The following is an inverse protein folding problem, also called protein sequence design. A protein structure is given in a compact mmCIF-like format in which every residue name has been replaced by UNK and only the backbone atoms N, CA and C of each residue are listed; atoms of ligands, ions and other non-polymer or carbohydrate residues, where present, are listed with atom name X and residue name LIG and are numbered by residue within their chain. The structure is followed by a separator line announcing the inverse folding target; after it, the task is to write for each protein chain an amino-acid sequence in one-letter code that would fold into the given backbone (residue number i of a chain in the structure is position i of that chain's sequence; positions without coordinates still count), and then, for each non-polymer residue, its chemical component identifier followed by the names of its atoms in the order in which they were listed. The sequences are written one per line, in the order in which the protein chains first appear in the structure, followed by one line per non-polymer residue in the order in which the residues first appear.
data_IF_545116094618
#
_entry.id   IF_545116094618
#
_cell.length_a   1.000
_cell.length_b   1.000
_cell.length_c   1.000
_cell.angle_alpha   90.00
_cell.angle_beta   90.00
_cell.angle_gamma   90.00
#
_symmetry.space_group_name_H-M   'P 1'
#
loop_
_entity.id
_entity.type
_entity.pdbx_description
1 polymer ?
#
# COMPACT_ATOMS: atom_id res chain seq x y z
N UNK A 1 -35.52 6.82 25.31
CA UNK A 1 -35.23 6.12 24.27
C UNK A 1 -34.79 4.88 25.28
N UNK A 2 -34.98 3.61 24.66
CA UNK A 2 -34.39 2.42 25.70
C UNK A 2 -33.28 2.27 25.70
N UNK A 3 -32.62 2.35 26.72
CA UNK A 3 -30.79 2.02 26.59
C UNK A 3 -30.17 1.08 25.24
N UNK A 4 -31.59 -0.51 25.28
CA UNK A 4 -31.43 -1.20 24.50
C UNK A 4 -31.57 -0.76 22.84
N UNK A 5 -32.09 0.16 22.78
CA UNK A 5 -32.24 0.83 21.34
C UNK A 5 -31.00 1.61 20.94
N UNK A 6 -30.47 2.28 21.70
CA UNK A 6 -29.20 3.14 21.75
C UNK A 6 -28.11 1.60 21.64
N UNK A 7 -27.83 1.09 22.05
CA UNK A 7 -26.62 -0.24 21.45
C UNK A 7 -27.24 -1.04 20.85
N UNK A 8 -28.25 -1.12 20.28
CA UNK A 8 -28.38 -1.74 18.64
C UNK A 8 -28.01 -0.41 17.64
N UNK A 9 -28.41 0.52 18.06
CA UNK A 9 -27.84 1.71 17.19
C UNK A 9 -26.77 1.93 16.62
N UNK A 10 -25.57 1.56 17.56
CA UNK A 10 -23.99 1.56 17.83
C UNK A 10 -23.42 0.37 17.29
N UNK A 11 -23.68 -0.51 17.72
CA UNK A 11 -23.66 -2.20 17.26
C UNK A 11 -23.65 -1.90 15.21
N UNK A 12 -24.87 -1.38 15.32
CA UNK A 12 -25.27 -1.16 13.27
C UNK A 12 -23.80 -0.02 12.93
N UNK A 13 -23.79 0.78 14.25
CA UNK A 13 -22.99 2.19 13.25
C UNK A 13 -21.42 1.18 13.14
N UNK A 14 -20.79 0.61 14.47
CA UNK A 14 -19.87 0.07 13.99
C UNK A 14 -19.96 -1.01 12.84
N UNK A 15 -20.74 -1.62 12.70
CA UNK A 15 -20.65 -2.85 11.78
C UNK A 15 -20.38 -2.09 10.11
N UNK A 16 -20.60 -0.89 9.91
CA UNK A 16 -21.06 0.17 9.20
C UNK A 16 -19.64 0.79 8.83
N UNK A 17 -19.05 0.97 9.93
CA UNK A 17 -17.68 1.72 9.80
C UNK A 17 -16.54 0.19 10.07
N UNK A 18 -16.52 -0.59 10.31
CA UNK A 18 -16.01 -2.15 9.54
C UNK A 18 -16.16 -2.09 8.33
N UNK A 19 -17.59 -1.96 7.42
CA UNK A 19 -17.58 -2.88 6.05
C UNK A 19 -16.81 -1.25 5.18
N UNK A 20 -16.52 -0.01 5.84
CA UNK A 20 -16.18 0.95 4.88
C UNK A 20 -14.34 0.76 5.05
N UNK A 21 -14.17 0.19 6.33
CA UNK A 21 -12.73 0.01 6.43
C UNK A 21 -12.01 -1.31 5.73
N UNK A 22 -13.07 -2.32 5.53
CA UNK A 22 -13.07 -3.40 4.57
C UNK A 22 -12.67 -2.86 3.11
N UNK A 23 -13.85 -1.81 2.67
CA UNK A 23 -13.50 -1.44 1.24
C UNK A 23 -12.28 -0.37 1.24
N UNK A 24 -11.77 0.35 2.29
CA UNK A 24 -10.32 0.94 1.80
C UNK A 24 -9.27 -0.36 1.73
N UNK A 25 -9.12 -1.09 2.63
CA UNK A 25 -8.25 -2.34 2.61
C UNK A 25 -8.32 -2.75 1.10
N UNK A 26 -9.76 -2.99 0.33
CA UNK A 26 -9.77 -3.42 -1.14
C UNK A 26 -8.85 -2.50 -2.15
N UNK A 27 -9.23 -1.24 -1.90
CA UNK A 27 -9.14 -0.03 -2.67
C UNK A 27 -7.26 -0.05 -2.35
N UNK A 28 -6.76 -0.27 -1.29
CA UNK A 28 -5.17 0.08 -0.99
C UNK A 28 -4.66 -1.28 -2.13
N UNK A 29 -5.76 -2.62 -1.22
CA UNK A 29 -4.82 -3.51 -2.21
C UNK A 29 -4.28 -3.87 -3.56
N UNK A 30 -5.55 -3.05 -3.80
CA UNK A 30 -5.51 -2.72 -5.95
C UNK A 30 -4.97 -1.89 -6.01
N UNK A 31 -4.34 -0.90 -5.53
CA UNK A 31 -3.51 -0.07 -5.64
C UNK A 31 -2.14 -0.42 -5.35
N UNK A 32 -1.95 -1.08 -4.36
CA UNK A 32 -0.51 -1.93 -4.27
C UNK A 32 -0.02 -2.35 -5.54
N UNK A 33 -1.23 -3.95 -5.55
CA UNK A 33 -0.58 -4.86 -6.66
C UNK A 33 -0.52 -3.93 -8.10
N UNK A 34 -1.42 -2.95 -8.34
CA UNK A 34 -1.20 -2.44 -9.53
C UNK A 34 0.67 -1.31 -9.66
N UNK A 35 0.67 -0.98 -8.86
CA UNK A 35 2.14 -0.60 -8.70
C UNK A 35 3.28 -1.22 -8.31
N UNK A 36 3.45 -2.38 -7.76
CA UNK A 36 3.99 -3.26 -7.73
C UNK A 36 4.50 -3.64 -8.94
N UNK A 37 3.65 -4.50 -9.76
CA UNK A 37 3.75 -4.87 -10.96
C UNK A 37 4.44 -3.75 -11.88
N UNK A 38 3.85 -2.56 -11.92
CA UNK A 38 4.45 -1.36 -13.08
C UNK A 38 6.07 -1.59 -12.47
N UNK A 39 6.09 -1.16 -11.17
CA UNK A 39 7.73 -1.32 -10.60
C UNK A 39 8.67 -1.93 -10.98
N UNK A 40 7.93 -3.54 -11.20
CA UNK A 40 8.88 -4.75 -11.79
C UNK A 40 9.03 -4.70 -13.10
N UNK A 41 7.65 -4.36 -13.62
CA UNK A 41 8.13 -3.90 -15.14
C UNK A 41 8.94 -2.83 -15.24
N UNK A 42 9.16 -1.97 -14.72
CA UNK A 42 10.47 -0.86 -15.17
C UNK A 42 11.91 -1.48 -14.83
N UNK A 43 11.81 -2.27 -13.49
CA UNK A 43 12.90 -3.02 -13.12
C UNK A 43 13.67 -3.48 -14.31
N UNK A 44 13.03 -4.44 -14.88
CA UNK A 44 13.01 -5.79 -15.82
C UNK A 44 13.39 -4.90 -17.28
N UNK A 45 12.74 -4.17 -17.94
CA UNK A 45 12.45 -3.66 -19.27
C UNK A 45 13.45 -2.64 -19.02
N UNK A 46 13.76 -2.12 -18.46
CA UNK A 46 14.62 -0.56 -17.95
C UNK A 46 15.74 -0.50 -17.61
N UNK A 47 15.74 -0.43 -16.32
CA UNK A 47 16.63 -0.42 -15.46
C UNK A 47 17.57 -1.59 -15.14
N UNK A 48 17.76 -2.81 -15.39
CA UNK A 48 18.32 -3.82 -15.82
C UNK A 48 19.02 -3.94 -17.35
N UNK A 49 19.03 -3.21 -18.00
CA UNK A 49 18.92 -3.26 -19.35
C UNK A 49 19.92 -2.23 -19.61
N UNK A 50 19.25 -0.94 -19.17
CA UNK A 50 20.35 -0.02 -19.10
C UNK A 50 21.46 0.08 -18.35
N UNK A 51 21.29 -0.45 -17.16
CA UNK A 51 22.54 -1.07 -16.23
C UNK A 51 23.72 -1.93 -16.71
N UNK A 52 23.23 -3.22 -17.54
CA UNK A 52 23.86 -3.77 -18.28
C UNK A 52 24.45 -3.52 -19.53
N UNK A 53 24.06 -2.15 -20.15
CA UNK A 53 25.02 -1.49 -21.36
C UNK A 53 25.81 -1.17 -21.64
N UNK A 54 26.56 -1.84 -22.15
CA UNK A 54 28.20 -1.66 -21.94
C UNK A 54 28.60 -1.05 -23.27
N UNK A 55 28.86 0.20 -23.26
CA UNK A 55 29.54 1.33 -23.94
C UNK A 55 30.84 1.10 -24.79
N UNK A 56 31.62 0.30 -23.56
CA UNK A 56 33.12 0.07 -24.11
C UNK A 56 33.28 -0.52 -25.42
N UNK A 57 32.60 -1.47 -25.98
CA UNK A 57 32.68 -1.89 -27.44
C UNK A 57 32.35 -1.52 -28.66
N UNK A 58 32.28 -0.17 -28.47
CA UNK A 58 31.95 0.55 -29.60
C UNK A 58 33.37 1.01 -30.18
N UNK A 59 34.01 -0.15 -31.12
CA UNK A 59 35.24 0.58 -32.12
C UNK A 59 35.20 1.93 -32.37
N UNK A 60 36.68 2.81 -31.63
CA UNK A 60 37.30 3.79 -31.90
C UNK A 60 36.01 4.94 -31.99
N UNK A 61 35.07 5.19 -31.42
CA UNK A 61 34.13 6.97 -31.44
C UNK A 61 34.33 7.67 -30.71
N UNK A 62 35.08 8.26 -31.11
CA UNK A 62 35.41 10.18 -30.71
C UNK A 62 35.16 10.36 -29.35
N UNK A 63 36.20 10.02 -28.14
CA UNK A 63 35.99 9.23 -26.88
C UNK A 63 34.87 10.43 -26.38
N UNK A 64 34.78 11.77 -26.89
CA UNK A 64 33.98 12.61 -25.91
C UNK A 64 32.12 12.44 -25.60
N UNK A 65 31.85 11.96 -27.17
CA UNK A 65 30.83 11.37 -27.58
C UNK A 65 30.26 9.68 -26.58
N UNK A 66 31.43 9.10 -26.67
CA UNK A 66 31.18 7.58 -25.69
C UNK A 66 31.23 8.64 -24.05
N UNK A 67 31.74 9.49 -23.75
CA UNK A 67 31.85 9.41 -22.13
C UNK A 67 30.59 10.48 -21.78
N UNK A 68 30.37 11.48 -22.79
CA UNK A 68 28.62 11.95 -22.33
C UNK A 68 27.41 10.93 -22.50
N UNK A 69 27.66 10.28 -23.56
CA UNK A 69 26.87 8.80 -23.57
C UNK A 69 26.67 8.14 -21.86
N UNK A 70 28.07 7.63 -21.72
CA UNK A 70 28.28 7.25 -20.40
C UNK A 70 27.27 7.61 -18.97
N UNK A 71 28.11 8.72 -19.09
CA UNK A 71 27.40 9.93 -17.96
C UNK A 71 25.96 9.91 -17.92
N UNK A 72 25.00 9.43 -19.20
CA UNK A 72 24.09 10.41 -19.97
C UNK A 72 23.27 8.62 -19.20
N UNK A 73 23.73 7.62 -19.41
CA UNK A 73 23.28 6.37 -18.54
C UNK A 73 23.69 6.42 -17.45
N UNK A 74 24.59 6.44 -16.92
CA UNK A 74 24.81 6.85 -15.26
C UNK A 74 23.63 7.34 -14.73
N UNK A 75 23.74 8.86 -15.64
CA UNK A 75 22.25 9.56 -14.61
C UNK A 75 20.54 8.98 -14.77
N UNK A 76 20.57 7.93 -16.28
CA UNK A 76 19.05 7.52 -16.11
C UNK A 76 19.28 6.28 -14.94
N UNK A 77 20.15 5.46 -15.05
CA UNK A 77 20.30 4.40 -14.22
C UNK A 77 19.82 5.05 -12.76
N UNK A 78 20.62 6.14 -11.99
CA UNK A 78 20.44 7.22 -11.12
C UNK A 78 18.72 7.40 -10.55
N UNK A 79 18.59 7.83 -11.73
CA UNK A 79 17.20 8.29 -11.37
C UNK A 79 16.16 7.18 -11.90
N UNK A 80 15.91 6.51 -12.23
CA UNK A 80 15.06 5.07 -12.61
C UNK A 80 15.58 4.27 -10.90
N UNK A 81 17.06 4.09 -10.49
CA UNK A 81 17.08 3.92 -9.20
C UNK A 81 16.22 4.43 -7.80
N UNK A 82 16.31 6.20 -8.19
CA UNK A 82 15.40 6.57 -6.98
C UNK A 82 14.25 6.76 -7.11
N UNK A 83 13.60 6.38 -7.77
CA UNK A 83 12.36 6.50 -7.99
C UNK A 83 11.56 5.01 -7.96
N UNK A 84 12.59 3.97 -8.22
CA UNK A 84 12.22 2.92 -7.51
C UNK A 84 12.31 2.40 -6.18
N UNK A 85 12.94 3.24 -5.86
CA UNK A 85 13.17 3.41 -4.18
C UNK A 85 12.35 4.27 -3.41
N UNK A 86 11.97 5.28 -3.92
CA UNK A 86 10.84 6.13 -3.35
C UNK A 86 9.20 5.29 -3.43
N UNK A 87 9.02 4.30 -4.72
CA UNK A 87 8.33 3.54 -4.99
C UNK A 87 7.50 2.15 -4.15
N UNK A 88 9.06 1.86 -3.70
CA UNK A 88 9.05 0.66 -2.38
C UNK A 88 8.58 1.71 -1.52
N UNK A 89 9.14 2.39 -1.01
CA UNK A 89 9.02 3.15 0.76
C UNK A 89 7.05 3.68 0.35
N UNK A 90 6.46 3.79 -0.61
CA UNK A 90 5.53 3.84 -0.78
C UNK A 90 4.57 2.80 -0.67
N UNK A 91 4.73 1.52 -1.52
CA UNK A 91 4.67 0.29 -1.24
C UNK A 91 4.55 0.01 0.14
N UNK A 92 5.23 -0.05 0.93
CA UNK A 92 5.42 -0.44 2.54
C UNK A 92 4.35 0.89 3.22
N UNK A 93 4.76 1.96 2.75
CA UNK A 93 3.59 2.99 3.82
C UNK A 93 2.35 2.46 3.49
N UNK A 94 1.92 1.88 2.14
CA UNK A 94 0.14 1.19 1.78
C UNK A 94 -0.24 0.04 2.99
N UNK A 95 1.12 -0.52 3.11
CA UNK A 95 0.87 -2.15 3.73
C UNK A 95 0.71 -1.68 5.29
N UNK A 96 1.86 -0.67 6.10
CA UNK A 96 1.55 -0.08 7.38
C UNK A 96 -0.13 0.42 7.21
N UNK A 97 -0.77 1.17 6.50
CA UNK A 97 -1.81 1.92 6.61
C UNK A 97 -3.04 0.73 6.54
N UNK A 98 -2.40 -0.26 5.68
CA UNK A 98 -3.72 -1.67 5.74
C UNK A 98 -3.42 -2.34 7.20
N UNK A 99 -2.47 -2.61 7.48
CA UNK A 99 -2.42 -3.18 8.90
C UNK A 99 -3.09 -2.49 9.85
N UNK A 100 -2.73 -1.14 9.91
CA UNK A 100 -4.32 -0.23 11.02
C UNK A 100 -5.36 -0.13 10.47
N UNK A 101 -5.54 -0.67 9.42
CA UNK A 101 -7.62 -0.57 9.01
C UNK A 101 -7.62 -1.76 9.92
N UNK A 102 -6.93 -2.90 9.73
CA UNK A 102 -7.08 -4.11 10.79
C UNK A 102 -7.50 -3.92 11.99
N UNK A 103 -6.39 -3.57 12.73
CA UNK A 103 -6.34 -2.69 13.87
C UNK A 103 -7.55 -2.45 14.44
N UNK A 104 -8.34 -1.08 13.67
CA UNK A 104 -9.23 -0.38 13.99
C UNK A 104 -10.39 -1.36 14.05
N UNK A 105 -10.40 -2.37 12.75
CA UNK A 105 -11.58 -3.10 12.43
C UNK A 105 -11.82 -4.67 13.51
N UNK A 106 -10.85 -4.91 14.19
CA UNK A 106 -10.29 -5.27 15.49
C UNK A 106 -10.93 -4.90 16.76
N UNK A 107 -10.69 -3.33 16.94
CA UNK A 107 -11.63 -2.48 17.92
C UNK A 107 -12.91 -2.31 17.90
N UNK A 108 -13.30 -2.36 16.47
CA UNK A 108 -14.49 -2.28 16.21
C UNK A 108 -15.38 -3.27 16.90
N UNK A 109 -14.64 -4.70 16.45
CA UNK A 109 -14.89 -5.89 16.80
C UNK A 109 -15.01 -6.47 18.37
N UNK A 110 -14.42 -5.73 19.04
CA UNK A 110 -14.29 -5.69 20.33
C UNK A 110 -15.62 -5.23 21.27
N UNK A 111 -15.87 -3.94 20.21
CA UNK A 111 -16.75 -3.03 21.01
C UNK A 111 -18.10 -3.66 20.64
N UNK A 112 -18.06 -4.22 19.86
CA UNK A 112 -19.18 -4.79 19.39
C UNK A 112 -19.89 -5.72 20.18
N UNK A 113 -18.76 -6.80 20.60
CA UNK A 113 -18.96 -8.35 21.75
C UNK A 113 -19.13 -7.47 22.64
N UNK A 114 -18.90 -6.58 23.06
CA UNK A 114 -18.75 -5.96 24.89
C UNK A 114 -20.55 -5.26 24.74
N UNK A 115 -21.03 -4.32 23.63
CA UNK A 115 -22.49 -3.53 23.37
C UNK A 115 -23.52 -5.40 23.41
N UNK A 116 -22.86 -6.31 22.79
CA UNK A 116 -23.97 -7.41 22.86
C UNK A 116 -23.91 -8.04 23.97
N UNK A 117 -23.00 -7.99 24.77
CA UNK A 117 -22.73 -8.89 26.50
C UNK A 117 -24.04 -7.65 27.02
N UNK A 118 -23.57 -6.54 27.20
CA UNK A 118 -24.49 -5.78 27.46
C UNK A 118 -25.96 -6.02 27.36
N UNK A 119 -26.19 -5.97 26.20
CA UNK A 119 -27.49 -6.17 25.78
C UNK A 119 -28.00 -8.00 26.01
N UNK A 120 -27.14 -8.29 26.38
CA UNK A 120 -27.87 -9.72 26.83
C UNK A 120 -28.44 -9.49 28.08
N UNK A 121 -27.58 -8.85 28.72
CA UNK A 121 -27.42 -8.52 30.20
C UNK A 121 -28.50 -7.79 30.99
N UNK A 122 -28.78 -7.04 29.78
CA UNK A 122 -30.39 -6.43 29.81
C UNK A 122 -31.63 -6.60 29.29
N UNK A 123 -31.42 -7.68 28.83
CA UNK A 123 -32.82 -9.21 28.94
C UNK A 123 -33.38 -10.05 29.80
N UNK A 124 -31.97 -10.24 30.84
CA UNK A 124 -32.43 -11.30 31.64
C UNK A 124 -32.65 -10.61 33.48
N UNK A 125 -33.44 -9.23 32.93
CA UNK A 125 -33.81 -8.49 33.87
C UNK A 125 -34.83 -7.44 33.87
N UNK A 126 -35.84 -8.40 32.73
CA UNK A 126 -36.94 -7.82 32.33
C UNK A 126 -37.59 -9.27 32.17
#
# INVERSE_FOLDING_TARGET
MSRRGEIRSEIHHLERTISKYRSYIGELEAGHEYMAQKRNKIENEVYEPERAYDMTLGDLFRGNLESESERYREQIVQQIGMAQNDTTEFLSAINRAIDRLYELIEECEREISSLEDELNSLSEYD
#
